data_IF_088027574243
#
_entry.id   IF_088027574243
#
_cell.length_a   1.000
_cell.length_b   1.000
_cell.length_c   1.000
_cell.angle_alpha   90.00
_cell.angle_beta   90.00
_cell.angle_gamma   90.00
#
_symmetry.space_group_name_H-M   'P 1'
#
loop_
_entity.id
_entity.type
_entity.pdbx_description
1 polymer ?
#
# COMPACT_ATOMS: atom_id res chain seq x y z
N UNK A 1 25.45 29.58 -2.77
CA UNK A 1 25.12 29.13 -1.73
C UNK A 1 24.88 27.24 -1.94
N UNK A 2 25.45 26.82 -1.45
CA UNK A 2 25.05 24.88 -1.50
C UNK A 2 23.52 24.98 -0.73
N UNK A 3 22.63 24.51 -1.44
CA UNK A 3 21.38 24.24 -1.20
C UNK A 3 22.03 22.53 -0.37
N UNK A 4 22.06 22.31 1.01
CA UNK A 4 21.81 21.22 1.58
C UNK A 4 20.59 20.66 1.71
N UNK A 5 20.80 19.55 0.63
CA UNK A 5 19.87 18.67 -0.07
C UNK A 5 19.57 18.12 1.20
N UNK A 6 18.38 18.41 2.28
CA UNK A 6 17.95 17.75 3.21
C UNK A 6 17.53 16.13 3.02
N UNK A 7 18.30 15.01 2.88
CA UNK A 7 18.03 14.00 3.12
C UNK A 7 16.21 13.88 3.59
N UNK A 8 15.23 12.97 2.74
CA UNK A 8 14.31 12.85 3.52
C UNK A 8 14.35 11.92 4.55
N UNK A 9 14.14 12.21 5.68
CA UNK A 9 13.55 11.49 6.79
C UNK A 9 12.78 10.54 6.51
N UNK A 10 13.12 9.16 6.92
CA UNK A 10 12.48 7.60 6.90
C UNK A 10 11.49 7.56 8.28
N UNK A 11 10.44 7.86 7.79
CA UNK A 11 9.51 7.24 9.18
C UNK A 11 9.20 5.56 9.32
N UNK A 12 9.58 5.28 10.41
CA UNK A 12 9.10 3.34 10.87
C UNK A 12 8.56 3.61 11.94
N UNK A 13 7.63 2.49 11.85
CA UNK A 13 6.90 2.13 13.46
C UNK A 13 6.55 3.78 13.99
N UNK A 14 6.31 4.79 14.11
CA UNK A 14 6.39 6.09 14.46
C UNK A 14 7.97 6.90 14.88
N UNK A 15 8.98 6.28 14.53
CA UNK A 15 10.59 6.60 14.67
C UNK A 15 10.58 7.39 13.22
N UNK A 16 11.40 8.21 13.26
CA UNK A 16 12.17 9.39 12.07
C UNK A 16 13.57 8.23 12.48
N UNK A 17 14.21 7.93 11.15
CA UNK A 17 15.71 7.32 10.79
C UNK A 17 16.13 9.26 9.59
N UNK A 18 17.06 9.60 9.97
CA UNK A 18 17.93 10.00 8.99
C UNK A 18 18.28 9.16 8.05
N UNK A 19 17.58 9.19 7.03
CA UNK A 19 18.41 8.34 5.53
C UNK A 19 20.11 8.24 5.59
N UNK A 20 20.61 9.57 6.20
CA UNK A 20 22.23 9.66 6.48
C UNK A 20 23.05 9.37 7.45
N UNK A 21 22.23 8.31 8.26
CA UNK A 21 22.73 7.54 9.49
C UNK A 21 22.83 6.18 8.95
N UNK A 22 21.75 5.68 8.12
CA UNK A 22 21.60 4.37 7.50
C UNK A 22 22.72 3.93 6.95
N UNK A 23 23.31 2.31 7.02
CA UNK A 23 23.51 1.13 6.67
C UNK A 23 23.02 0.98 5.15
N UNK A 24 23.95 1.26 4.20
CA UNK A 24 23.12 1.01 3.04
C UNK A 24 22.07 -0.46 2.87
N UNK A 25 22.67 -1.52 3.92
CA UNK A 25 21.85 -2.44 3.83
C UNK A 25 20.54 -2.11 4.65
N UNK A 26 20.44 -0.88 5.59
CA UNK A 26 19.56 -0.87 6.19
C UNK A 26 18.58 -0.23 5.25
N UNK A 27 19.24 1.32 4.48
CA UNK A 27 18.47 1.58 3.21
C UNK A 27 17.46 0.85 2.24
N UNK A 28 18.54 -0.36 1.73
CA UNK A 28 17.88 -1.25 0.85
C UNK A 28 16.50 -2.04 1.33
N UNK A 29 16.67 -2.56 2.65
CA UNK A 29 15.61 -3.31 3.22
C UNK A 29 14.45 -1.96 3.95
N UNK A 30 14.67 -0.55 3.80
CA UNK A 30 13.77 0.11 3.98
C UNK A 30 12.74 -0.06 3.10
N UNK A 31 13.78 0.18 1.85
CA UNK A 31 13.01 0.58 0.03
C UNK A 31 11.91 -0.93 0.13
N UNK A 32 12.76 -2.43 0.29
CA UNK A 32 11.98 -3.38 0.04
C UNK A 32 10.92 -3.17 0.80
N UNK A 33 10.66 -3.22 1.99
CA UNK A 33 9.30 -3.21 2.88
C UNK A 33 8.58 -2.31 2.44
N UNK A 34 9.02 -0.98 2.08
CA UNK A 34 8.31 0.23 1.45
C UNK A 34 7.43 -0.14 -0.06
N UNK A 35 7.91 -0.59 -0.65
CA UNK A 35 7.67 -1.27 -1.97
C UNK A 35 6.24 -2.86 -1.57
N UNK A 36 6.81 -3.49 -0.18
CA UNK A 36 5.88 -4.36 0.10
C UNK A 36 4.69 -3.89 0.05
N UNK A 37 4.82 -3.05 1.22
CA UNK A 37 3.47 -2.11 1.59
C UNK A 37 2.43 -1.39 0.24
N UNK A 38 3.56 -1.04 -0.17
CA UNK A 38 3.01 -0.54 -1.58
C UNK A 38 1.80 -1.32 -2.31
N UNK A 39 2.87 -2.61 -2.59
CA UNK A 39 1.96 -3.90 -3.32
C UNK A 39 0.52 -4.32 -2.70
N UNK A 40 1.15 -4.36 -1.14
CA UNK A 40 -0.08 -4.73 -0.48
C UNK A 40 -1.48 -4.23 -0.22
N UNK A 41 -1.17 -2.33 -0.09
CA UNK A 41 -2.17 -1.47 -0.75
C UNK A 41 -3.02 -1.56 -1.66
N UNK A 42 -2.20 -1.85 -2.92
CA UNK A 42 -2.68 -2.11 -4.19
C UNK A 42 -3.28 -3.00 -4.49
N UNK A 43 -3.00 -4.03 -3.76
CA UNK A 43 -4.00 -5.79 -3.05
C UNK A 43 -5.04 -5.74 -3.12
N UNK A 44 -5.50 -5.12 -1.74
CA UNK A 44 -6.01 -4.68 -0.73
C UNK A 44 -6.92 -3.87 -1.43
N UNK A 45 -6.67 -2.97 -2.35
CA UNK A 45 -7.83 -2.05 -3.02
C UNK A 45 -8.36 -2.81 -4.25
N UNK A 46 -7.89 -3.66 -5.09
CA UNK A 46 -8.50 -4.59 -6.01
C UNK A 46 -9.25 -5.73 -4.96
N UNK A 47 -8.95 -6.20 -4.42
CA UNK A 47 -10.19 -7.39 -3.22
C UNK A 47 -11.32 -6.30 -2.98
N UNK A 48 -11.20 -5.58 -2.53
CA UNK A 48 -12.24 -4.93 -2.24
C UNK A 48 -12.86 -4.17 -3.51
N UNK A 49 -12.50 -3.84 -4.65
CA UNK A 49 -13.05 -4.06 -6.00
C UNK A 49 -13.79 -5.15 -6.24
N UNK A 50 -13.09 -6.11 -6.52
CA UNK A 50 -13.95 -7.61 -6.85
C UNK A 50 -14.66 -8.16 -5.49
N UNK A 51 -15.01 -7.69 -4.14
CA UNK A 51 -15.75 -7.69 -2.96
C UNK A 51 -16.93 -7.23 -3.78
N UNK A 52 -17.39 -5.73 -3.82
CA UNK A 52 -18.26 -4.93 -4.30
C UNK A 52 -18.77 -5.43 -5.45
N UNK A 53 -18.06 -5.80 -6.53
CA UNK A 53 -18.46 -6.33 -7.70
C UNK A 53 -19.20 -7.63 -7.64
N UNK A 54 -18.88 -8.40 -6.96
CA UNK A 54 -19.56 -9.57 -6.83
C UNK A 54 -20.63 -9.86 -5.31
N UNK A 55 -20.84 -8.81 -4.68
CA UNK A 55 -21.83 -8.17 -3.93
C UNK A 55 -23.43 -8.00 -4.89
N UNK A 56 -22.91 -7.12 -6.10
CA UNK A 56 -23.97 -6.18 -7.31
C UNK A 56 -24.44 -7.49 -7.84
N UNK A 57 -23.46 -8.40 -8.76
CA UNK A 57 -23.93 -10.04 -9.52
C UNK A 57 -24.55 -10.77 -8.25
N UNK A 58 -24.40 -10.80 -6.85
CA UNK A 58 -25.22 -11.90 -6.09
C UNK A 58 -26.63 -11.30 -5.57
N UNK A 59 -26.65 -10.11 -5.77
CA UNK A 59 -27.73 -9.12 -5.77
C UNK A 59 -29.12 -8.86 -6.96
N UNK A 60 -28.23 -9.10 -8.00
CA UNK A 60 -28.63 -8.99 -9.23
C UNK A 60 -29.36 -10.81 -9.76
N UNK A 61 -28.42 -11.74 -9.30
CA UNK A 61 -28.58 -13.22 -9.08
C UNK A 61 -29.93 -13.43 -8.52
N UNK A 62 -30.22 -12.65 -7.33
CA UNK A 62 -31.52 -13.13 -6.23
C UNK A 62 -32.32 -12.96 -7.09
N UNK A 63 -32.55 -11.45 -7.37
CA UNK A 63 -33.43 -10.91 -8.50
C UNK A 63 -33.97 -11.82 -9.65
N UNK A 64 -33.49 -11.86 -10.43
CA UNK A 64 -33.31 -13.26 -11.49
C UNK A 64 -34.26 -14.57 -10.67
N UNK A 65 -33.58 -14.74 -9.80
CA UNK A 65 -34.07 -16.15 -9.00
C UNK A 65 -35.28 -15.91 -8.79
N UNK A 66 -35.94 -15.30 -8.08
CA UNK A 66 -37.37 -14.58 -7.35
C UNK A 66 -38.45 -14.29 -8.55
N UNK A 67 -37.94 -13.80 -9.79
CA UNK A 67 -38.99 -13.26 -10.76
C UNK A 67 -38.69 -14.62 -11.99
N UNK A 68 -38.16 -15.48 -12.19
CA UNK A 68 -38.40 -16.63 -12.74
C UNK A 68 -39.21 -17.72 -12.35
#
# INVERSE_FOLDING_TARGET
>A
MTEETKLPKILYKEKEYDQKELTKEQQYLFSQVFDLQKKENRLRFKLDQIGASKEKMEEHLDKELKNG
#
